data_IF_458855515751
#
_entry.id   IF_458855515751
#
_cell.length_a   1.000
_cell.length_b   1.000
_cell.length_c   1.000
_cell.angle_alpha   90.00
_cell.angle_beta   90.00
_cell.angle_gamma   90.00
#
_symmetry.space_group_name_H-M   'P 1'
#
loop_
_entity.id
_entity.type
_entity.pdbx_description
1 polymer ?
#
# COMPACT_ATOMS: atom_id res chain seq x y z
N UNK A 1 34.13 -11.32 -21.41
CA UNK A 1 33.29 -9.62 -20.41
C UNK A 1 32.16 -9.44 -20.11
N UNK A 2 32.27 -9.37 -18.94
CA UNK A 2 30.73 -9.43 -18.22
C UNK A 2 30.06 -8.24 -18.53
N UNK A 3 28.57 -8.78 -18.75
CA UNK A 3 27.94 -8.00 -19.03
C UNK A 3 26.97 -7.65 -17.44
N UNK A 4 26.73 -5.96 -17.48
CA UNK A 4 26.57 -5.04 -16.73
C UNK A 4 25.52 -4.61 -16.86
N UNK A 5 24.74 -5.98 -15.82
CA UNK A 5 23.45 -5.25 -15.47
C UNK A 5 22.86 -4.34 -15.07
N UNK A 6 21.79 -3.91 -16.09
CA UNK A 6 21.27 -2.57 -15.59
C UNK A 6 20.95 -1.91 -14.05
N UNK A 7 20.83 -2.06 -12.77
CA UNK A 7 20.41 -1.74 -11.59
C UNK A 7 19.68 -0.57 -11.21
N UNK A 8 19.54 0.11 -12.22
CA UNK A 8 19.12 1.41 -12.18
C UNK A 8 17.56 1.97 -12.71
N UNK A 9 16.64 0.92 -13.05
CA UNK A 9 15.18 0.73 -13.54
C UNK A 9 14.11 0.45 -12.27
N UNK A 10 14.61 -0.24 -11.35
CA UNK A 10 13.71 -0.56 -10.73
C UNK A 10 13.35 0.74 -9.62
N UNK A 11 14.78 1.31 -9.01
CA UNK A 11 14.41 2.82 -8.29
C UNK A 11 13.36 3.82 -8.97
N UNK A 12 13.43 4.24 -10.07
CA UNK A 12 12.69 4.50 -11.47
C UNK A 12 11.63 4.47 -10.99
N UNK A 13 11.23 3.08 -11.23
CA UNK A 13 9.67 2.67 -11.43
C UNK A 13 8.78 2.71 -10.09
N UNK A 14 9.63 2.62 -8.87
CA UNK A 14 9.54 2.50 -7.05
C UNK A 14 8.90 3.54 -6.54
N UNK A 15 9.88 4.84 -7.13
CA UNK A 15 9.62 6.22 -7.05
C UNK A 15 8.50 6.78 -7.90
N UNK A 16 8.28 6.25 -9.00
CA UNK A 16 6.73 6.73 -9.70
C UNK A 16 5.40 6.21 -8.97
N UNK A 17 5.65 4.90 -8.17
CA UNK A 17 4.93 4.07 -7.74
C UNK A 17 4.00 5.31 -6.80
N UNK A 18 5.37 5.76 -5.44
CA UNK A 18 5.25 6.61 -4.40
C UNK A 18 4.38 7.85 -5.41
N UNK A 19 5.25 8.22 -5.63
CA UNK A 19 4.05 9.51 -6.01
C UNK A 19 2.95 9.73 -6.35
N UNK A 20 2.70 8.30 -7.39
CA UNK A 20 0.95 8.20 -7.53
C UNK A 20 0.45 8.18 -6.36
N UNK A 21 0.90 6.77 -5.34
CA UNK A 21 0.47 6.62 -3.90
C UNK A 21 0.17 7.94 -2.86
N UNK A 22 1.09 8.99 -2.60
CA UNK A 22 1.42 10.60 -2.50
C UNK A 22 0.00 11.44 -3.23
N UNK A 23 -0.38 11.32 -4.36
CA UNK A 23 -1.51 11.81 -4.72
C UNK A 23 -3.05 11.64 -4.20
N UNK A 24 -3.20 9.97 -4.36
CA UNK A 24 -4.25 9.49 -3.37
C UNK A 24 -4.72 9.33 -2.46
N UNK A 25 -2.84 9.53 -1.50
CA UNK A 25 -3.03 9.48 0.10
C UNK A 25 -3.39 10.97 0.52
N UNK A 26 -2.68 12.46 -0.30
CA UNK A 26 -2.71 13.82 0.24
C UNK A 26 -4.57 13.66 -0.05
N UNK A 27 -5.30 13.46 -0.91
CA UNK A 27 -6.58 13.69 -1.18
C UNK A 27 -7.55 12.87 0.40
N UNK A 28 -6.73 11.31 0.73
CA UNK A 28 -7.33 10.31 1.58
C UNK A 28 -7.24 11.18 3.21
N UNK A 29 -6.24 11.71 3.18
CA UNK A 29 -5.58 12.12 4.53
C UNK A 29 -5.83 13.61 4.82
N UNK A 30 -6.15 14.39 3.34
CA UNK A 30 -7.10 15.31 3.73
C UNK A 30 -5.95 16.64 4.46
N UNK A 31 -5.69 17.84 4.00
CA UNK A 31 -5.32 19.11 4.86
C UNK A 31 -6.61 19.48 5.91
N UNK A 32 -6.98 18.86 7.01
CA UNK A 32 -7.46 19.58 8.14
C UNK A 32 -8.79 18.34 8.75
N UNK A 33 -8.52 17.28 8.56
CA UNK A 33 -8.76 15.79 9.37
C UNK A 33 -8.48 16.17 10.85
N UNK A 34 -9.39 15.60 11.85
CA UNK A 34 -8.98 15.72 13.17
C UNK A 34 -7.93 14.49 13.24
N UNK A 35 -6.77 14.77 14.72
CA UNK A 35 -5.49 14.27 14.65
C UNK A 35 -5.77 12.20 14.68
N UNK A 36 -6.78 12.23 14.89
CA UNK A 36 -7.17 10.34 15.37
C UNK A 36 -7.43 10.24 13.96
N UNK A 37 -8.04 10.52 13.00
CA UNK A 37 -8.78 10.27 11.64
C UNK A 37 -7.47 9.82 10.82
N UNK A 38 -6.30 11.01 10.83
CA UNK A 38 -4.90 10.88 10.45
C UNK A 38 -4.44 9.78 10.76
N UNK A 39 -4.48 9.79 11.87
CA UNK A 39 -3.43 8.27 12.39
C UNK A 39 -4.20 7.09 12.08
N UNK A 40 -5.32 6.95 12.60
CA UNK A 40 -6.18 5.72 12.18
C UNK A 40 -5.49 5.11 10.61
N UNK A 41 -5.73 6.59 9.53
CA UNK A 41 -5.31 6.23 8.54
C UNK A 41 -3.68 6.18 8.16
N UNK A 42 -2.59 6.40 8.49
CA UNK A 42 -1.04 5.89 8.97
C UNK A 42 -1.29 4.73 9.15
N UNK A 43 -1.62 4.54 10.38
CA UNK A 43 -1.32 2.92 11.09
C UNK A 43 -2.48 1.79 10.53
N UNK A 44 -3.24 2.23 9.36
CA UNK A 44 -3.83 0.83 8.69
C UNK A 44 -2.73 1.00 7.19
N UNK A 45 -2.69 2.22 6.87
CA UNK A 45 -1.45 2.18 6.03
C UNK A 45 -0.10 1.68 6.02
N UNK A 46 0.11 1.92 6.81
CA UNK A 46 1.50 1.10 7.14
C UNK A 46 1.58 -0.01 7.20
N UNK A 47 0.67 -0.37 8.02
CA UNK A 47 0.26 -1.81 8.52
C UNK A 47 -0.05 -2.80 7.42
N UNK A 48 -0.84 -2.41 6.56
CA UNK A 48 -1.27 -2.93 5.39
C UNK A 48 -0.21 -2.96 4.67
N UNK A 49 0.47 -1.91 4.19
CA UNK A 49 2.06 -1.47 3.17
C UNK A 49 2.92 -2.63 3.77
N UNK A 50 3.38 -3.20 5.27
CA UNK A 50 4.34 -3.72 5.74
C UNK A 50 3.91 -5.37 5.86
N UNK A 51 2.21 -5.46 5.76
CA UNK A 51 1.64 -6.79 5.50
C UNK A 51 1.83 -7.48 4.14
N UNK A 52 1.71 -6.49 3.02
CA UNK A 52 1.88 -6.74 1.80
C UNK A 52 2.95 -7.24 1.28
N UNK A 53 4.16 -6.36 1.91
CA UNK A 53 5.28 -6.35 1.95
C UNK A 53 5.97 -7.93 2.00
N UNK A 54 5.95 -8.31 3.19
CA UNK A 54 6.20 -9.57 3.52
C UNK A 54 5.81 -10.89 3.18
N UNK A 55 4.93 -10.66 2.03
CA UNK A 55 4.30 -11.58 1.41
C UNK A 55 4.45 -11.47 -0.39
N UNK A 56 5.70 -10.13 -0.76
CA UNK A 56 6.11 -10.09 -1.85
C UNK A 56 7.55 -10.01 -1.80
N UNK A 57 8.07 -10.74 -2.94
CA UNK A 57 10.01 -10.48 -3.01
C UNK A 57 10.29 -9.15 -3.16
N UNK A 58 9.17 -7.81 -3.84
CA UNK A 58 9.99 -6.20 -4.07
C UNK A 58 10.57 -5.88 -2.75
N UNK A 59 10.89 -6.65 -1.75
CA UNK A 59 11.63 -6.31 -0.42
C UNK A 59 12.64 -6.74 0.15
N UNK A 60 13.09 -7.51 -0.12
CA UNK A 60 14.01 -8.75 0.51
C UNK A 60 15.52 -8.04 0.51
N UNK A 61 15.65 -7.07 -0.15
CA UNK A 61 16.95 -6.04 0.58
C UNK A 61 16.66 -4.98 1.23
N UNK A 62 15.79 -4.28 1.21
CA UNK A 62 15.15 -2.61 0.91
C UNK A 62 14.00 -2.53 2.00
N UNK A 63 13.50 -3.43 2.84
CA UNK A 63 12.45 -3.03 3.87
C UNK A 63 12.32 -1.71 4.08
N UNK A 64 13.17 -1.22 5.14
CA UNK A 64 13.50 0.07 6.04
C UNK A 64 13.04 1.62 5.05
N UNK A 65 13.79 1.32 3.64
CA UNK A 65 13.78 1.89 2.62
C UNK A 65 12.74 2.40 1.67
N UNK A 66 11.69 1.32 1.39
CA UNK A 66 10.47 1.62 1.02
C UNK A 66 9.64 2.47 2.27
N UNK A 67 9.61 1.68 3.79
CA UNK A 67 8.63 2.96 4.32
C UNK A 67 8.91 4.22 4.52
N UNK A 68 10.44 4.16 4.50
CA UNK A 68 11.07 5.55 4.83
C UNK A 68 11.16 6.56 3.38
N UNK A 69 10.85 6.08 2.60
CA UNK A 69 9.98 6.81 0.74
C UNK A 69 9.08 7.34 0.80
N UNK A 70 8.12 5.95 1.21
CA UNK A 70 6.52 6.21 2.02
C UNK A 70 6.31 7.73 2.88
N UNK A 71 7.23 7.77 3.72
CA UNK A 71 7.12 8.63 4.93
C UNK A 71 7.64 10.01 4.35
N UNK A 72 8.68 10.29 3.84
CA UNK A 72 9.55 11.33 2.82
C UNK A 72 8.08 12.04 1.49
N UNK A 73 7.54 10.59 1.14
CA UNK A 73 6.75 11.35 -0.02
C UNK A 73 5.04 12.21 0.76
N UNK A 74 4.82 11.16 1.86
CA UNK A 74 3.32 11.61 2.20
C UNK A 74 3.91 13.52 3.27
N UNK A 75 5.20 13.60 3.30
CA UNK A 75 5.34 14.79 4.03
C UNK A 75 4.40 14.19 5.83
N UNK A 76 5.19 13.15 6.17
CA UNK A 76 5.07 12.96 7.40
C UNK A 76 5.56 13.95 8.48
N UNK A 77 4.85 14.15 9.64
CA UNK A 77 5.88 14.59 10.82
C UNK A 77 6.21 13.82 11.59
N UNK A 78 7.53 14.51 12.64
CA UNK A 78 8.27 13.08 13.47
C UNK A 78 7.58 12.07 14.23
N UNK A 79 6.05 12.77 14.63
CA UNK A 79 5.32 12.02 15.25
C UNK A 79 4.82 10.54 14.98
N UNK A 80 4.48 11.12 13.66
CA UNK A 80 3.53 10.57 12.98
C UNK A 80 4.35 9.61 11.78
N UNK A 81 5.95 9.77 11.77
CA UNK A 81 6.96 9.17 11.48
C UNK A 81 7.08 8.00 12.47
N UNK A 82 7.04 7.71 13.26
CA UNK A 82 6.79 6.70 14.21
C UNK A 82 5.69 6.11 14.66
N UNK A 83 4.62 6.56 14.32
CA UNK A 83 3.49 5.66 14.27
C UNK A 83 3.18 5.15 12.86
N UNK A 84 3.76 5.56 11.89
CA UNK A 84 4.00 4.82 10.65
C UNK A 84 4.74 3.65 10.65
N UNK A 85 6.06 3.76 11.33
CA UNK A 85 7.56 2.98 11.64
C UNK A 85 6.82 1.37 12.06
N UNK A 86 6.28 2.18 13.39
CA UNK A 86 5.29 0.98 14.37
C UNK A 86 4.31 0.25 13.47
N UNK A 87 3.48 0.78 12.36
CA UNK A 87 2.44 0.52 11.95
C UNK A 87 2.88 -0.70 10.92
N UNK A 88 4.16 -0.19 10.43
CA UNK A 88 4.42 -1.34 9.24
C UNK A 88 5.62 -2.26 10.12
N UNK A 89 6.02 -1.53 11.07
CA UNK A 89 7.06 -3.07 11.71
C UNK A 89 5.95 -4.26 12.33
N UNK A 90 4.98 -4.20 12.21
CA UNK A 90 3.96 -5.25 12.86
C UNK A 90 3.14 -5.68 11.56
N UNK A 91 2.93 -5.05 10.62
CA UNK A 91 2.48 -5.60 9.13
C UNK A 91 3.57 -6.71 8.86
N UNK A 92 4.95 -6.30 8.90
CA UNK A 92 5.68 -6.84 8.63
C UNK A 92 6.24 -7.99 9.39
N UNK A 93 5.90 -7.86 10.69
CA UNK A 93 6.02 -9.63 11.60
C UNK A 93 4.96 -10.12 11.29
N UNK A 94 4.30 -10.00 10.71
CA UNK A 94 2.38 -10.68 10.62
C UNK A 94 2.20 -10.49 11.44
N UNK A 95 2.16 -9.52 12.73
CA UNK A 95 1.46 -8.93 13.66
C UNK A 95 0.28 -7.94 13.61
N UNK A 96 -0.71 -8.72 12.41
CA UNK A 96 -1.85 -7.67 12.94
C UNK A 96 -2.57 -8.60 11.98
N UNK A 97 -4.10 -8.30 12.28
CA UNK A 97 -4.88 -8.45 11.64
C UNK A 97 -5.68 -8.20 10.89
N UNK A 98 -4.99 -8.33 9.38
CA UNK A 98 -5.84 -7.13 7.83
C UNK A 98 -7.09 -7.40 8.01
N UNK A 99 -7.91 -7.86 8.54
CA UNK A 99 -9.42 -8.17 8.50
C UNK A 99 -10.12 -7.08 9.54
N UNK A 100 -9.22 -6.94 10.24
CA UNK A 100 -9.54 -6.14 11.70
C UNK A 100 -9.00 -4.62 11.17
N UNK A 101 -8.48 -4.54 10.48
CA UNK A 101 -7.06 -2.69 10.01
C UNK A 101 -8.44 -2.02 8.89
N UNK A 102 -8.67 -3.64 8.00
CA UNK A 102 -9.57 -3.02 7.08
C UNK A 102 -10.91 -2.81 7.74
N UNK A 103 -11.24 -3.39 8.46
CA UNK A 103 -12.81 -3.63 9.06
C UNK A 103 -12.85 -1.74 9.72
N UNK A 104 -11.89 -1.56 10.67
CA UNK A 104 -11.39 -0.29 11.28
C UNK A 104 -11.56 0.65 10.32
N UNK A 105 -11.32 0.92 8.55
CA UNK A 105 -10.98 1.77 7.68
C UNK A 105 -12.55 1.46 6.78
N UNK A 106 -13.48 0.59 7.25
CA UNK A 106 -14.65 0.26 6.47
C UNK A 106 -15.80 0.81 7.47
N UNK A 107 -15.43 0.79 8.60
CA UNK A 107 -16.09 1.75 10.01
C UNK A 107 -15.84 2.56 9.60
N UNK A 108 -14.66 3.38 9.35
CA UNK A 108 -14.60 4.75 9.42
C UNK A 108 -15.29 5.52 8.25
N UNK A 109 -15.44 5.04 7.12
CA UNK A 109 -15.53 5.09 5.25
C UNK A 109 -16.83 4.74 4.94
N UNK A 110 -17.70 5.14 4.35
CA UNK A 110 -19.28 4.32 3.56
C UNK A 110 -18.49 3.70 2.54
N UNK A 111 -19.39 2.11 2.85
CA UNK A 111 -19.36 1.68 1.27
C UNK A 111 -19.53 2.52 0.18
N UNK A 112 -18.43 1.76 -0.64
CA UNK A 112 -18.06 2.32 -1.92
C UNK A 112 -18.14 3.62 -2.01
N UNK A 113 -17.68 4.21 -0.90
CA UNK A 113 -16.95 5.83 -0.84
C UNK A 113 -15.14 5.76 -1.94
N UNK A 114 -15.22 6.47 -2.17
CA UNK A 114 -13.65 7.13 -3.20
C UNK A 114 -12.46 6.61 -1.79
N UNK A 115 -12.68 6.88 -0.74
CA UNK A 115 -11.87 6.25 0.16
C UNK A 115 -11.68 5.05 0.09
N UNK A 116 -12.57 4.09 -0.33
CA UNK A 116 -12.08 2.23 0.26
C UNK A 116 -11.48 2.45 -1.32
N UNK A 117 -12.34 2.64 -2.41
CA UNK A 117 -11.37 2.78 -3.61
C UNK A 117 -9.95 3.14 -3.65
N UNK A 118 -9.25 4.38 -3.11
CA UNK A 118 -8.41 4.76 -3.24
C UNK A 118 -7.20 4.02 -1.88
N UNK A 119 -7.76 3.57 -1.22
CA UNK A 119 -6.48 2.58 -0.25
C UNK A 119 -6.36 0.87 -1.23
N UNK A 120 -7.76 0.61 -1.80
CA UNK A 120 -7.52 -0.50 -2.69
C UNK A 120 -6.55 -0.26 -3.78
N UNK A 121 -6.83 0.78 -4.61
CA UNK A 121 -5.59 1.35 -5.36
C UNK A 121 -4.66 1.33 -5.27
N UNK A 122 -4.31 1.46 -4.20
CA UNK A 122 -2.54 1.69 -3.56
C UNK A 122 -2.57 0.35 -3.56
N UNK A 123 -2.93 -0.59 -2.47
CA UNK A 123 -2.86 -1.84 -2.30
C UNK A 123 -2.35 -2.45 -3.95
N UNK A 124 -2.68 -2.23 -4.47
CA UNK A 124 -2.76 -2.98 -6.05
C UNK A 124 -1.64 -2.45 -6.84
N UNK A 125 -1.02 -1.23 -6.75
CA UNK A 125 0.43 -0.52 -7.23
C UNK A 125 1.15 -0.93 -6.18
N UNK A 126 1.19 -1.00 -4.59
CA UNK A 126 1.95 -1.75 -4.09
C UNK A 126 2.66 -2.78 -5.06
N UNK A 127 1.52 -4.29 -4.46
CA UNK A 127 1.57 -5.52 -4.88
C UNK A 127 2.15 -5.87 -6.32
N UNK A 128 1.89 -4.29 -7.49
CA UNK A 128 2.09 -4.64 -8.77
C UNK A 128 3.01 -4.32 -9.05
N UNK A 129 4.29 -3.54 -8.06
CA UNK A 129 5.42 -2.22 -8.39
C UNK A 129 6.74 -2.57 -9.26
N UNK A 130 6.80 -3.96 -9.62
CA UNK A 130 7.23 -4.83 -10.85
C UNK A 130 6.95 -4.91 -12.28
N UNK A 131 5.49 -4.64 -12.30
CA UNK A 131 4.63 -4.23 -13.53
C UNK A 131 3.88 -5.81 -13.72
N UNK A 132 4.30 -6.60 -12.64
CA UNK A 132 3.65 -8.09 -12.62
C UNK A 132 2.74 -8.20 -11.00
N UNK A 133 1.76 -9.56 -11.17
CA UNK A 133 1.31 -10.09 -9.63
C UNK A 133 1.24 -11.11 -10.00
N UNK A 134 1.78 -11.97 -9.08
CA UNK A 134 2.05 -13.08 -9.20
C UNK A 134 0.52 -14.50 -8.49
N UNK A 135 0.33 -15.41 -8.58
CA UNK A 135 -0.82 -15.93 -8.05
C UNK A 135 -1.35 -15.71 -6.69
N UNK A 136 -0.28 -15.46 -5.50
CA UNK A 136 -0.10 -15.24 -4.20
C UNK A 136 -0.65 -13.96 -3.97
N UNK A 137 -0.18 -12.92 -4.65
CA UNK A 137 -0.50 -11.91 -4.80
C UNK A 137 -1.58 -11.69 -4.90
N UNK A 138 -1.84 -11.53 -6.29
CA UNK A 138 -3.78 -12.25 -6.65
C UNK A 138 -4.35 -12.35 -5.39
N UNK A 139 -4.01 -13.53 -4.87
CA UNK A 139 -5.29 -14.23 -4.17
C UNK A 139 -5.17 -13.32 -2.74
N UNK A 140 -4.37 -12.80 -2.23
CA UNK A 140 -4.21 -12.10 -0.65
C UNK A 140 -4.72 -10.34 -1.28
N UNK A 141 -5.02 -9.97 -2.79
CA UNK A 141 -5.79 -8.61 -3.49
C UNK A 141 -7.14 -9.20 -3.11
N UNK A 142 -7.35 -10.51 -3.73
CA UNK A 142 -9.17 -10.54 -3.59
C UNK A 142 -9.65 -10.99 -2.72
N UNK A 143 -8.92 -11.09 -1.43
CA UNK A 143 -8.91 -11.28 0.32
C UNK A 143 -9.15 -10.13 0.79
N UNK A 144 -8.51 -9.19 0.60
CA UNK A 144 -8.39 -7.40 0.84
C UNK A 144 -9.70 -6.79 0.30
N UNK A 145 -9.75 -6.92 -1.46
CA UNK A 145 -11.07 -6.93 -1.52
C UNK A 145 -12.66 -6.74 -1.19
N UNK A 146 -12.10 -8.34 -0.82
CA UNK A 146 -13.62 -8.93 -0.17
C UNK A 146 -13.72 -8.14 1.37
N UNK A 147 -12.84 -8.10 1.80
CA UNK A 147 -12.52 -7.49 3.81
C UNK A 147 -13.54 -6.03 3.40
N UNK A 148 -12.56 -5.23 2.30
CA UNK A 148 -13.34 -4.12 1.70
C UNK A 148 -14.52 -4.08 0.95
N UNK A 149 -15.49 -4.88 1.16
CA UNK A 149 -16.66 -4.82 0.59
C UNK A 149 -16.45 -5.10 -1.18
N UNK A 150 -15.59 -4.65 -2.12
CA UNK A 150 -15.41 -4.80 -3.22
C UNK A 150 -15.91 -5.60 -4.19
N UNK A 151 -16.43 -5.73 -5.29
CA UNK A 151 -16.87 -6.69 -6.26
C UNK A 151 -15.62 -7.48 -6.60
N UNK A 152 -15.72 -8.80 -6.82
CA UNK A 152 -14.92 -9.63 -6.98
C UNK A 152 -14.14 -9.36 -8.29
N UNK A 153 -14.50 -8.64 -9.25
CA UNK A 153 -13.70 -8.26 -10.54
C UNK A 153 -12.88 -6.81 -10.17
N UNK A 154 -12.70 -6.75 -9.18
CA UNK A 154 -11.98 -5.02 -8.68
C UNK A 154 -10.53 -5.32 -9.10
N UNK A 155 -9.59 -6.71 -8.26
CA UNK A 155 -8.52 -6.76 -8.65
C UNK A 155 -8.60 -6.96 -10.34
N UNK A 156 -9.28 -7.58 -10.95
CA UNK A 156 -8.80 -7.57 -12.57
C UNK A 156 -9.39 -5.97 -13.09
N UNK A 157 -10.17 -5.61 -12.33
CA UNK A 157 -10.46 -4.08 -13.55
C UNK A 157 -9.06 -3.28 -13.04
N UNK A 158 -8.85 -3.28 -11.79
CA UNK A 158 -7.19 -2.23 -11.51
C UNK A 158 -5.96 -2.70 -12.21
N UNK A 159 -5.91 -4.52 -12.28
CA UNK A 159 -4.84 -5.12 -13.42
C UNK A 159 -4.84 -4.22 -14.92
N UNK A 160 -6.03 -4.52 -15.07
CA UNK A 160 -6.55 -3.84 -16.55
C UNK A 160 -6.30 -2.12 -16.97
N UNK A 161 -6.53 -1.22 -16.13
CA UNK A 161 -6.13 -0.48 -16.11
C UNK A 161 -4.96 -0.08 -15.69
N UNK A 162 -4.26 -0.45 -15.32
CA UNK A 162 -2.41 -0.69 -14.74
C UNK A 162 -1.90 -0.94 -15.85
N UNK A 163 -2.73 -1.95 -17.02
CA UNK A 163 -1.66 -3.00 -18.11
C UNK A 163 -0.58 -3.86 -17.16
N UNK A 164 -1.11 -4.37 -15.69
CA UNK A 164 -0.35 -5.72 -15.08
C UNK A 164 -0.84 -6.80 -15.94
N UNK A 165 0.70 -7.59 -15.98
CA UNK A 165 0.37 -8.84 -16.44
C UNK A 165 0.20 -9.41 -14.78
N UNK A 166 -0.73 -11.31 -15.11
CA UNK A 166 -0.49 -11.84 -13.98
C UNK A 166 0.53 -12.69 -14.45
#
# INVERSE_FOLDING_TARGET
MGEHGNTSDAHSGLRGVFSDIKLLLSDMLGLGKPDAERQMMIEVFFGMMGYVAKTDRLVSSHESNVANAAMDEIDLSLAEREIASTAFDRGMSRNINPDAELLRFTDANKPGSEQIDRLFDILVRLAASDGRLDTREYDALKGIAKSLGLPTTAVDNKLALYTIKR
#
